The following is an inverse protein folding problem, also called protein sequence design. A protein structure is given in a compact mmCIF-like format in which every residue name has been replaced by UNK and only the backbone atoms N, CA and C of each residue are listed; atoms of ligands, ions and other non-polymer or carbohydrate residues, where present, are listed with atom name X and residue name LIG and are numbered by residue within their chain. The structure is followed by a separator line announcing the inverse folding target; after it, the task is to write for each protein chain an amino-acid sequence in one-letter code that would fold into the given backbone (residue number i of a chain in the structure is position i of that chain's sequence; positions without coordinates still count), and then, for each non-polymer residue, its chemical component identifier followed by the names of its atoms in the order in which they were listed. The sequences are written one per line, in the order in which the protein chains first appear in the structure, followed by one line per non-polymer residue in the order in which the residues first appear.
data_IF_419649907725
#
_entry.id   IF_419649907725
#
_cell.length_a   1.000
_cell.length_b   1.000
_cell.length_c   1.000
_cell.angle_alpha   90.00
_cell.angle_beta   90.00
_cell.angle_gamma   90.00
#
_symmetry.space_group_name_H-M   'P 1'
#
loop_
_entity.id
_entity.type
_entity.pdbx_description
1 polymer ?
#
# COMPACT_ATOMS: atom_id res chain seq x y z
N UNK A 1 38.98 15.85 52.20
CA UNK A 1 37.88 16.20 51.58
C UNK A 1 38.05 16.69 50.24
N UNK A 2 37.17 16.48 49.43
CA UNK A 2 36.72 16.80 48.04
C UNK A 2 37.83 16.27 46.98
N UNK A 3 37.61 14.93 46.59
CA UNK A 3 37.83 14.68 44.52
C UNK A 3 36.78 13.78 44.17
N UNK A 4 36.01 13.35 44.82
CA UNK A 4 34.53 12.61 44.56
C UNK A 4 33.42 13.60 43.48
N UNK A 5 33.42 14.88 44.08
CA UNK A 5 32.21 15.84 44.03
C UNK A 5 32.64 16.20 42.01
N UNK A 6 33.75 15.88 41.21
CA UNK A 6 33.46 16.70 40.27
C UNK A 6 33.35 15.63 39.71
N UNK A 7 33.82 14.53 39.62
CA UNK A 7 33.44 13.37 39.19
C UNK A 7 32.11 13.04 38.86
N UNK A 8 31.21 12.77 40.08
CA UNK A 8 29.86 12.99 40.16
C UNK A 8 29.56 13.78 39.19
N UNK A 9 29.79 15.22 39.66
CA UNK A 9 28.79 16.59 38.65
C UNK A 9 29.18 16.41 37.16
N UNK A 10 30.18 15.75 36.63
CA UNK A 10 30.72 15.44 35.52
C UNK A 10 29.76 14.22 34.88
N UNK A 11 29.97 13.44 35.23
CA UNK A 11 28.45 12.44 35.30
C UNK A 11 27.14 12.75 34.51
N UNK A 12 26.86 13.53 35.82
CA UNK A 12 25.44 14.22 35.57
C UNK A 12 25.18 15.17 34.87
N UNK A 13 26.33 16.07 34.03
CA UNK A 13 26.15 16.37 32.89
C UNK A 13 25.91 15.70 31.51
N UNK A 14 27.09 14.62 31.57
CA UNK A 14 26.49 13.79 30.37
C UNK A 14 25.74 13.25 30.49
N UNK A 15 24.72 12.47 31.36
CA UNK A 15 23.47 12.17 31.67
C UNK A 15 22.54 13.05 31.10
N UNK A 16 22.52 14.41 31.22
CA UNK A 16 21.87 15.73 30.42
C UNK A 16 22.00 15.49 29.06
N UNK A 17 23.29 15.55 28.65
CA UNK A 17 23.66 15.52 27.12
C UNK A 17 22.64 14.52 26.37
N UNK A 18 23.45 13.54 27.13
CA UNK A 18 22.64 12.20 26.41
C UNK A 18 20.99 12.35 26.15
N UNK A 19 20.53 12.30 27.31
CA UNK A 19 19.07 12.77 27.62
C UNK A 19 18.55 13.26 26.73
N UNK A 20 18.81 14.89 26.39
CA UNK A 20 19.02 15.77 25.46
C UNK A 20 18.58 15.04 23.90
N UNK A 21 19.77 14.39 23.82
CA UNK A 21 20.05 13.57 22.47
C UNK A 21 18.75 12.85 22.09
N UNK A 22 18.77 12.06 23.08
CA UNK A 22 17.68 10.86 23.07
C UNK A 22 16.30 11.94 22.50
N UNK A 23 15.88 12.65 23.41
CA UNK A 23 14.54 13.61 23.48
C UNK A 23 14.54 14.34 22.14
N UNK A 24 15.66 14.18 21.59
CA UNK A 24 15.29 15.36 19.73
C UNK A 24 15.57 13.50 18.67
N UNK A 25 15.79 12.91 18.86
CA UNK A 25 15.46 11.35 18.56
C UNK A 25 14.29 11.23 18.56
N UNK A 26 13.28 11.06 19.21
CA UNK A 26 11.73 10.79 19.31
C UNK A 26 10.95 11.31 18.38
N UNK A 27 10.99 12.41 17.84
CA UNK A 27 10.35 12.91 16.66
C UNK A 27 10.83 12.64 15.48
N UNK A 28 12.23 12.60 15.30
CA UNK A 28 12.68 11.89 14.44
C UNK A 28 12.39 10.08 13.69
N UNK A 29 12.68 9.65 14.92
CA UNK A 29 11.80 7.93 14.65
C UNK A 29 10.47 8.75 14.21
N UNK A 30 9.80 8.95 14.87
CA UNK A 30 8.51 9.07 14.61
C UNK A 30 7.78 9.83 13.04
N UNK A 31 8.81 10.81 12.65
CA UNK A 31 8.69 11.38 11.34
C UNK A 31 8.78 9.92 10.02
N UNK A 32 10.39 9.73 10.39
CA UNK A 32 10.67 8.56 9.53
C UNK A 32 9.62 7.16 9.74
N UNK A 33 8.88 6.24 10.83
CA UNK A 33 8.37 5.71 10.58
C UNK A 33 7.12 6.07 9.84
N UNK A 34 6.65 7.09 9.55
CA UNK A 34 5.37 7.26 9.35
C UNK A 34 5.57 6.79 7.78
N UNK A 35 6.83 7.65 7.31
CA UNK A 35 7.14 7.79 5.83
C UNK A 35 7.23 6.77 5.40
N UNK A 36 7.93 5.40 6.03
CA UNK A 36 8.03 3.81 5.88
C UNK A 36 6.63 3.45 5.50
N UNK A 37 5.54 3.69 6.65
CA UNK A 37 4.43 2.50 6.15
C UNK A 37 3.85 3.79 4.80
N UNK A 38 3.88 4.99 4.64
CA UNK A 38 2.80 5.13 3.74
C UNK A 38 3.84 4.72 2.07
N UNK A 39 5.20 4.75 2.20
CA UNK A 39 6.19 3.81 1.26
C UNK A 39 5.67 2.70 0.78
N UNK A 40 5.27 1.70 2.06
CA UNK A 40 4.66 0.12 1.48
C UNK A 40 3.51 0.36 1.51
N UNK A 41 2.58 1.02 1.75
CA UNK A 41 0.88 1.06 1.81
C UNK A 41 0.96 1.64 0.25
N UNK A 42 1.55 2.49 -0.59
CA UNK A 42 1.61 2.70 -1.94
C UNK A 42 2.14 1.84 -2.77
N UNK A 43 3.45 0.89 -2.65
CA UNK A 43 3.82 0.19 -2.87
C UNK A 43 3.17 -1.58 -3.48
N UNK A 44 2.04 -1.70 -2.13
CA UNK A 44 1.67 -2.66 -1.83
C UNK A 44 0.24 -2.56 -3.12
N UNK A 45 -0.68 -1.52 -2.96
CA UNK A 45 -1.47 -1.17 -3.40
C UNK A 45 -1.15 -0.73 -5.17
N UNK A 46 0.50 -0.43 -5.39
CA UNK A 46 0.84 -0.32 -6.78
C UNK A 46 0.98 -2.21 -7.12
N UNK A 47 1.31 -2.55 -6.36
CA UNK A 47 2.01 -3.88 -6.81
C UNK A 47 -0.21 -5.13 -6.99
N UNK A 48 -0.96 -4.63 -6.19
CA UNK A 48 -2.16 -5.02 -6.32
C UNK A 48 -2.92 -5.13 -7.79
N UNK A 49 -2.66 -3.47 -8.10
CA UNK A 49 -3.09 -3.15 -9.53
C UNK A 49 -2.72 -3.40 -10.61
N UNK A 50 -1.16 -3.50 -10.68
CA UNK A 50 -0.70 -4.03 -11.35
C UNK A 50 -0.59 -5.52 -11.21
N UNK A 51 -0.64 -6.25 -10.58
CA UNK A 51 -0.97 -7.64 -10.90
C UNK A 51 -2.27 -8.12 -11.23
N UNK A 52 -3.31 -6.83 -11.00
CA UNK A 52 -4.68 -7.62 -11.81
C UNK A 52 -5.02 -6.72 -13.21
N UNK A 53 -4.36 -5.68 -13.23
CA UNK A 53 -4.14 -5.31 -14.95
C UNK A 53 -3.50 -6.40 -15.77
N UNK A 54 -1.87 -6.74 -15.10
CA UNK A 54 -1.56 -7.77 -15.94
C UNK A 54 -2.40 -9.06 -16.49
N UNK A 55 -3.14 -9.73 -15.37
CA UNK A 55 -3.47 -10.99 -14.89
C UNK A 55 -4.76 -10.63 -16.28
N UNK A 56 -5.33 -9.09 -16.05
CA UNK A 56 -6.66 -9.15 -17.29
C UNK A 56 -5.97 -9.09 -18.44
N UNK A 57 -4.77 -8.69 -18.63
CA UNK A 57 -4.20 -8.70 -20.48
C UNK A 57 -3.93 -10.03 -20.62
N UNK A 58 -3.71 -11.14 -19.67
CA UNK A 58 -3.13 -12.58 -19.83
C UNK A 58 -4.65 -13.09 -20.06
N UNK A 59 -5.59 -13.01 -19.70
CA UNK A 59 -6.50 -13.58 -19.79
C UNK A 59 -7.46 -12.97 -20.87
N UNK A 60 -7.48 -11.71 -21.25
CA UNK A 60 -7.75 -11.09 -22.50
C UNK A 60 -6.92 -11.84 -23.63
N UNK A 61 -5.71 -12.28 -23.81
CA UNK A 61 -5.15 -12.41 -24.77
C UNK A 61 -5.04 -13.59 -24.98
N UNK A 62 -5.50 -14.49 -24.24
CA UNK A 62 -6.55 -16.41 -24.34
C UNK A 62 -7.57 -16.37 -24.87
N UNK A 63 -8.51 -15.42 -24.74
CA UNK A 63 -9.70 -15.14 -25.41
C UNK A 63 -10.74 -15.71 -24.47
N UNK A 64 -12.31 -15.30 -24.88
CA UNK A 64 -13.08 -15.80 -24.90
C UNK A 64 -13.21 -17.05 -23.92
N UNK A 65 -14.10 -16.79 -22.73
CA UNK A 65 -14.46 -18.46 -21.96
C UNK A 65 -12.90 -18.74 -20.93
N UNK A 66 -11.55 -18.58 -21.50
CA UNK A 66 -10.75 -18.66 -19.92
C UNK A 66 -11.10 -17.30 -18.78
N UNK A 67 -10.80 -17.94 -17.74
CA UNK A 67 -10.12 -17.51 -16.23
C UNK A 67 -9.04 -17.79 -15.91
N UNK A 68 -9.15 -16.91 -14.79
CA UNK A 68 -7.78 -16.53 -14.17
C UNK A 68 -8.47 -16.60 -12.55
N UNK A 69 -7.16 -16.88 -11.77
CA UNK A 69 -7.65 -16.57 -10.22
C UNK A 69 -6.56 -16.17 -9.56
N UNK A 70 -6.15 -15.01 -8.38
CA UNK A 70 -4.70 -14.68 -8.28
C UNK A 70 -5.66 -14.35 -6.68
N UNK A 71 -4.59 -14.32 -5.83
CA UNK A 71 -4.64 -13.47 -4.96
C UNK A 71 -3.84 -11.87 -4.81
N UNK A 72 -4.47 -11.62 -4.23
CA UNK A 72 -4.24 -10.35 -3.84
C UNK A 72 -3.79 -9.44 -2.92
N UNK A 73 -2.77 -9.03 -2.70
CA UNK A 73 -2.96 -8.01 -1.09
C UNK A 73 -3.76 -6.73 -1.46
N UNK A 74 -4.30 -6.57 -0.42
CA UNK A 74 -5.10 -4.96 -0.51
C UNK A 74 -4.39 -4.05 0.76
N UNK A 75 -3.60 -3.09 1.04
CA UNK A 75 -3.20 -2.69 1.81
C UNK A 75 -4.30 -1.73 2.96
N UNK A 76 -4.11 -1.67 4.24
CA UNK A 76 -5.00 -0.43 4.52
C UNK A 76 -4.89 0.47 3.75
N UNK A 77 -6.00 1.70 4.27
CA UNK A 77 -5.85 3.00 3.24
C UNK A 77 -6.73 2.64 2.19
N UNK A 78 -7.37 1.85 1.84
CA UNK A 78 -8.00 2.34 0.02
C UNK A 78 -9.55 2.47 0.42
N UNK A 79 -9.78 3.78 0.34
CA UNK A 79 -11.11 3.83 0.23
C UNK A 79 -12.12 3.19 -0.94
N UNK A 80 -11.70 3.49 -2.16
CA UNK A 80 -12.20 2.98 -2.96
C UNK A 80 -11.72 2.33 -4.20
N UNK A 81 -12.01 0.89 -4.83
CA UNK A 81 -11.78 0.42 -6.10
C UNK A 81 -12.50 0.76 -7.14
N UNK A 82 -12.52 1.40 -8.75
CA UNK A 82 -12.83 1.89 -9.69
C UNK A 82 -12.15 0.77 -10.81
N UNK A 83 -13.28 -0.27 -11.04
CA UNK A 83 -12.90 -0.55 -12.69
C UNK A 83 -13.89 -0.16 -13.99
N UNK A 84 -13.43 0.38 -14.56
CA UNK A 84 -14.38 1.17 -15.65
C UNK A 84 -13.63 1.26 -16.92
N UNK A 85 -14.06 0.74 -18.19
CA UNK A 85 -13.25 1.05 -19.29
C UNK A 85 -12.43 0.04 -19.55
N UNK A 86 -11.45 0.54 -19.70
CA UNK A 86 -9.69 -0.21 -19.37
C UNK A 86 -9.15 0.63 -18.01
N UNK A 87 -9.51 1.43 -16.90
CA UNK A 87 -8.95 1.91 -16.41
C UNK A 87 -9.21 1.36 -15.22
N UNK A 88 -8.14 0.70 -13.92
CA UNK A 88 -8.32 0.04 -12.62
C UNK A 88 -7.60 1.18 -11.53
N UNK A 89 -8.82 1.85 -11.15
CA UNK A 89 -8.02 3.22 -10.22
C UNK A 89 -8.37 2.78 -9.06
N UNK A 90 -7.41 2.88 -7.78
CA UNK A 90 -7.48 2.85 -6.53
C UNK A 90 -7.38 3.73 -5.62
N UNK A 91 -8.34 4.31 -4.92
CA UNK A 91 -8.59 5.44 -4.09
C UNK A 91 -7.77 5.47 -2.78
N UNK A 92 -6.48 5.84 -2.45
CA UNK A 92 -6.29 6.04 -1.15
C UNK A 92 -6.69 6.82 -0.26
N UNK A 93 -6.81 6.74 1.43
CA UNK A 93 -6.69 8.12 1.90
C UNK A 93 -5.23 7.74 2.95
N UNK A 94 -4.43 8.46 2.77
CA UNK A 94 -3.36 8.42 3.61
C UNK A 94 -2.62 9.99 4.40
N UNK A 95 -2.96 9.67 6.12
CA UNK A 95 -2.88 10.94 6.64
C UNK A 95 -3.73 12.38 6.09
N UNK A 96 -4.97 11.55 5.71
CA UNK A 96 -5.69 12.98 5.12
C UNK A 96 -5.61 13.86 3.70
N UNK A 97 -4.56 12.73 3.52
CA UNK A 97 -4.39 13.62 2.00
C UNK A 97 -4.61 11.69 0.63
N UNK A 98 -5.21 12.50 0.33
CA UNK A 98 -5.52 11.25 -1.24
C UNK A 98 -4.91 11.28 -1.86
N UNK A 99 -4.14 9.84 -2.25
CA UNK A 99 -3.64 9.34 -3.51
C UNK A 99 -4.15 8.31 -4.27
N UNK A 100 -3.96 8.40 -5.44
CA UNK A 100 -4.28 7.60 -6.04
C UNK A 100 -2.86 6.60 -6.86
N UNK A 101 -3.17 5.11 -7.49
CA UNK A 101 -3.12 4.59 -8.20
C UNK A 101 -3.41 3.90 -9.21
N UNK A 102 -3.23 4.37 -10.63
CA UNK A 102 -3.67 4.10 -11.69
C UNK A 102 -3.14 3.06 -12.91
N UNK A 103 -3.53 2.03 -13.24
CA UNK A 103 -3.59 1.33 -14.63
C UNK A 103 -4.21 1.00 -14.93
N UNK A 104 -3.34 0.71 -16.57
CA UNK A 104 -4.68 0.54 -17.88
C UNK A 104 -4.40 -0.90 -18.50
N UNK A 105 -5.09 -1.29 -18.60
CA UNK A 105 -5.33 -2.89 -19.05
C UNK A 105 -5.49 -3.00 -21.08
N UNK A 106 -5.50 -3.51 -21.54
CA UNK A 106 -5.61 -3.58 -22.95
C UNK A 106 -6.77 -4.59 -23.40
N UNK A 107 -7.45 -4.71 -22.37
CA UNK A 107 -8.98 -5.46 -22.55
C UNK A 107 -9.83 -4.01 -21.62
N UNK A 108 -11.46 -4.48 -21.91
CA UNK A 108 -12.11 -3.63 -21.60
C UNK A 108 -12.53 -4.32 -20.51
N UNK A 109 -12.40 -3.49 -19.23
CA UNK A 109 -13.15 -4.67 -17.88
C UNK A 109 -14.28 -3.82 -17.56
N UNK A 110 -14.82 -4.33 -16.67
CA UNK A 110 -16.29 -4.21 -15.77
C UNK A 110 -16.21 -5.46 -14.39
N UNK A 111 -16.67 -5.03 -13.16
CA UNK A 111 -16.72 -5.55 -11.95
C UNK A 111 -16.42 -4.60 -10.92
N UNK A 112 -16.44 -5.36 -9.40
CA UNK A 112 -16.17 -4.48 -8.67
C UNK A 112 -15.55 -5.19 -7.69
N UNK A 113 -14.49 -4.36 -6.83
CA UNK A 113 -13.64 -5.65 -5.93
C UNK A 113 -13.96 -4.45 -4.55
N UNK A 114 -14.11 -4.82 -3.53
CA UNK A 114 -14.55 -4.62 -2.25
C UNK A 114 -12.95 -3.85 -1.67
N UNK A 115 -13.00 -3.01 -0.50
CA UNK A 115 -11.64 -1.85 -0.24
C UNK A 115 -11.48 -2.12 1.17
N UNK A 116 -11.53 -3.30 1.72
CA UNK A 116 -11.21 -3.52 3.08
C UNK A 116 -9.79 -4.37 3.39
N UNK A 117 -8.37 -4.31 3.87
CA UNK A 117 -7.17 -4.60 4.20
C UNK A 117 -7.45 -6.59 4.14
N UNK A 118 -6.65 -6.95 3.49
CA UNK A 118 -6.21 -8.00 3.44
C UNK A 118 -6.20 -9.14 1.94
N UNK A 119 -6.02 -10.47 2.04
CA UNK A 119 -5.72 -10.67 0.80
C UNK A 119 -7.18 -11.49 0.40
N UNK A 120 -7.61 -10.79 -0.80
CA UNK A 120 -8.60 -11.16 -2.07
C UNK A 120 -8.43 -11.69 -2.65
N UNK A 121 -9.48 -12.99 -3.09
CA UNK A 121 -9.38 -13.98 -4.39
C UNK A 121 -9.93 -13.18 -5.26
N UNK A 122 -9.19 -12.69 -5.94
CA UNK A 122 -9.87 -11.90 -7.46
C UNK A 122 -9.78 -13.16 -8.60
N UNK A 123 -11.07 -13.15 -8.90
CA UNK A 123 -11.27 -13.71 -10.42
C UNK A 123 -11.49 -13.06 -11.49
N UNK A 124 -10.98 -13.31 -12.23
CA UNK A 124 -10.72 -12.49 -13.67
C UNK A 124 -10.85 -13.23 -15.19
N UNK A 125 -12.13 -12.95 -15.37
CA UNK A 125 -12.67 -13.55 -16.63
C UNK A 125 -13.45 -13.39 -17.87
N UNK A 126 -12.85 -13.93 -18.71
CA UNK A 126 -13.05 -13.37 -20.16
C UNK A 126 -14.88 -13.92 -20.49
N UNK A 127 -15.46 -12.72 -20.85
CA UNK A 127 -17.35 -12.83 -20.74
C UNK A 127 -17.01 -12.90 -22.68
N UNK A 128 -17.81 -14.12 -23.04
CA UNK A 128 -18.59 -13.87 -24.66
C UNK A 128 -18.76 -12.41 -24.95
N UNK A 129 -19.32 -11.57 -24.32
CA UNK A 129 -19.82 -10.41 -24.66
C UNK A 129 -18.62 -9.49 -24.99
N UNK A 130 -16.76 -9.77 -24.53
CA UNK A 130 -15.80 -8.95 -25.45
C UNK A 130 -15.19 -8.26 -24.05
N UNK A 131 -15.74 -8.49 -22.78
CA UNK A 131 -15.24 -8.02 -21.68
C UNK A 131 -14.65 -8.62 -20.92
N UNK A 132 -13.80 -8.26 -20.09
CA UNK A 132 -13.10 -8.72 -19.17
C UNK A 132 -13.69 -8.65 -17.46
N UNK A 133 -14.28 -9.80 -17.02
CA UNK A 133 -14.95 -9.36 -15.50
C UNK A 133 -14.31 -9.38 -14.40
N UNK A 134 -13.95 -8.22 -13.55
CA UNK A 134 -13.11 -9.09 -12.19
C UNK A 134 -13.87 -8.92 -10.92
N UNK A 135 -14.24 -9.82 -10.12
CA UNK A 135 -14.75 -10.01 -8.92
C UNK A 135 -14.07 -10.74 -7.87
N UNK A 136 -14.67 -10.74 -6.55
CA UNK A 136 -14.06 -11.56 -6.06
C UNK A 136 -14.87 -12.99 -5.43
N UNK A 137 -14.43 -13.52 -4.84
CA UNK A 137 -14.69 -15.56 -4.62
C UNK A 137 -15.44 -15.24 -3.36
#
# INVERSE_FOLDING_TARGET
MGKIEVKGQAALEYLFVVGLILLVLIPLFSLSYNRVNVSVTLSDASTAANLIAKTADEVYFLGPGNRNTIDVYFPSSIDSVNISGREIIFYLNIFDEGAEIFQISKANLTGSLSNFKGTHIVVIEYLDSGMLNITEK
#
